data_IF_799363029868
#
_entry.id   IF_799363029868
#
_cell.length_a   1.000
_cell.length_b   1.000
_cell.length_c   1.000
_cell.angle_alpha   90.00
_cell.angle_beta   90.00
_cell.angle_gamma   90.00
#
_symmetry.space_group_name_H-M   'P 1'
#
loop_
_entity.id
_entity.type
_entity.pdbx_description
1 polymer ?
#
# COMPACT_ATOMS: atom_id res chain seq x y z
N UNK A 1 22.01 26.89 36.07
CA UNK A 1 21.99 28.02 35.14
C UNK A 1 22.83 27.88 33.58
N UNK A 2 24.12 27.74 33.51
CA UNK A 2 25.10 27.56 32.51
C UNK A 2 24.68 26.09 31.74
N UNK A 3 24.29 25.25 32.22
CA UNK A 3 24.12 23.23 31.44
C UNK A 3 22.80 23.75 30.97
N UNK A 4 21.93 24.60 31.35
CA UNK A 4 20.78 24.52 30.62
C UNK A 4 20.58 25.76 29.49
N UNK A 5 21.10 26.39 29.79
CA UNK A 5 21.51 27.54 28.38
C UNK A 5 22.12 26.45 27.11
N UNK A 6 23.65 25.71 27.50
CA UNK A 6 24.43 24.55 26.37
C UNK A 6 23.56 24.01 25.85
N UNK A 7 21.86 23.03 26.69
CA UNK A 7 21.49 22.49 26.51
C UNK A 7 20.56 23.29 25.54
N UNK A 8 19.91 24.19 25.63
CA UNK A 8 18.91 25.18 25.12
C UNK A 8 19.66 25.72 23.08
N UNK A 9 21.09 25.68 23.60
CA UNK A 9 21.96 25.95 22.35
C UNK A 9 21.83 24.59 21.46
N UNK A 10 21.82 23.96 22.12
CA UNK A 10 22.27 22.65 21.24
C UNK A 10 21.00 22.24 20.47
N UNK A 11 20.03 22.18 21.15
CA UNK A 11 18.30 22.06 20.81
C UNK A 11 18.11 23.08 19.85
N UNK A 12 18.47 24.34 19.94
CA UNK A 12 18.32 25.31 19.23
C UNK A 12 19.32 24.91 17.64
N UNK A 13 20.41 24.26 17.58
CA UNK A 13 21.19 24.60 16.37
C UNK A 13 20.66 22.87 16.26
N UNK A 14 20.15 22.03 16.37
CA UNK A 14 19.73 20.56 15.79
C UNK A 14 18.33 21.38 14.82
N UNK A 15 17.32 21.88 15.72
CA UNK A 15 16.14 22.46 15.16
C UNK A 15 16.69 22.91 14.04
N UNK A 16 17.80 24.24 13.70
CA UNK A 16 17.87 25.14 12.68
C UNK A 16 18.91 24.05 11.47
N UNK A 17 19.62 23.24 12.03
CA UNK A 17 20.04 21.99 11.11
C UNK A 17 19.15 21.10 10.05
N UNK A 18 17.86 20.87 10.89
CA UNK A 18 16.95 20.19 10.10
C UNK A 18 15.97 20.83 9.38
N UNK A 19 15.86 22.63 9.95
CA UNK A 19 15.29 23.31 8.74
C UNK A 19 15.93 23.34 7.65
N UNK A 20 17.08 23.54 7.90
CA UNK A 20 18.60 23.80 6.65
C UNK A 20 17.77 22.72 5.92
N UNK A 21 18.00 21.38 6.21
CA UNK A 21 17.76 20.02 5.47
C UNK A 21 16.74 20.26 4.72
N UNK A 22 15.49 20.34 5.25
CA UNK A 22 14.34 20.31 4.74
C UNK A 22 14.06 21.58 3.42
N UNK A 23 14.42 22.83 3.79
CA UNK A 23 14.92 23.99 3.04
C UNK A 23 16.08 23.50 1.82
N UNK A 24 16.60 22.35 2.00
CA UNK A 24 17.88 22.22 1.39
C UNK A 24 17.52 21.16 0.08
N UNK A 25 16.66 20.21 0.90
CA UNK A 25 15.82 19.08 0.09
C UNK A 25 14.08 19.98 -0.95
N UNK A 26 13.86 21.14 -0.46
CA UNK A 26 13.05 21.64 -1.89
C UNK A 26 13.61 22.62 -2.28
N UNK A 27 14.63 22.86 -2.13
CA UNK A 27 15.26 23.41 -2.99
C UNK A 27 15.72 23.32 -4.31
N UNK A 28 16.74 21.74 -3.79
CA UNK A 28 17.11 21.03 -4.74
C UNK A 28 16.06 20.17 -5.81
N UNK A 29 15.26 20.37 -4.72
CA UNK A 29 14.14 19.85 -5.73
C UNK A 29 13.09 20.71 -6.76
N UNK A 30 13.58 21.76 -7.10
CA UNK A 30 13.17 22.34 -7.76
C UNK A 30 14.25 22.23 -9.21
N UNK A 31 15.35 22.10 -9.31
CA UNK A 31 16.20 21.77 -10.19
C UNK A 31 16.25 20.63 -11.18
N UNK A 32 14.80 19.98 -10.48
CA UNK A 32 14.03 18.31 -10.56
C UNK A 32 13.04 18.59 -11.70
N UNK A 33 13.31 17.52 -12.82
CA UNK A 33 12.21 17.29 -13.97
C UNK A 33 10.66 17.69 -12.69
N UNK A 34 9.90 18.40 -13.26
CA UNK A 34 8.60 17.77 -12.60
C UNK A 34 7.77 16.55 -12.79
N UNK A 35 7.05 16.42 -11.61
CA UNK A 35 6.44 15.04 -11.72
C UNK A 35 5.65 14.81 -12.19
N UNK A 36 5.51 14.17 -13.50
CA UNK A 36 4.45 13.80 -14.11
C UNK A 36 3.33 13.40 -13.82
N UNK A 37 2.25 14.43 -13.74
CA UNK A 37 0.49 13.76 -12.91
C UNK A 37 0.31 12.58 -13.54
N UNK A 38 -0.15 11.94 -12.27
CA UNK A 38 -0.98 10.35 -12.44
C UNK A 38 -2.06 10.57 -13.32
N UNK A 39 -2.41 10.16 -14.23
CA UNK A 39 -4.06 10.16 -14.35
C UNK A 39 -5.25 9.58 -14.07
N UNK A 40 -5.33 9.46 -12.58
CA UNK A 40 -6.32 8.46 -12.24
C UNK A 40 -7.67 8.71 -12.72
N UNK A 41 -8.17 7.49 -13.69
CA UNK A 41 -9.61 7.67 -13.95
C UNK A 41 -9.99 5.84 -13.55
N UNK A 42 -11.36 6.00 -13.23
CA UNK A 42 -12.11 4.45 -13.59
C UNK A 42 -12.81 4.04 -14.35
N UNK A 43 -12.50 2.89 -14.94
CA UNK A 43 -13.50 2.59 -16.20
C UNK A 43 -14.42 0.89 -15.82
N UNK A 44 -15.27 0.76 -15.29
CA UNK A 44 -15.22 -0.75 -14.65
C UNK A 44 -16.00 -1.41 -15.79
N UNK A 45 -15.55 -2.43 -15.24
CA UNK A 45 -16.29 -3.46 -17.09
C UNK A 45 -16.18 -4.86 -16.13
N UNK A 46 -17.22 -5.07 -14.71
CA UNK A 46 -17.28 -5.72 -13.69
C UNK A 46 -17.69 -7.30 -14.06
N UNK A 47 -17.41 -8.50 -13.69
CA UNK A 47 -17.01 -9.83 -13.95
C UNK A 47 -19.44 -10.21 -13.92
N UNK A 48 -20.03 -10.20 -14.96
CA UNK A 48 -20.72 -10.43 -14.69
C UNK A 48 -21.62 -11.52 -13.42
N UNK A 49 -20.80 -12.82 -13.33
CA UNK A 49 -21.06 -13.50 -12.60
C UNK A 49 -19.83 -14.46 -11.75
N UNK A 50 -19.77 -15.36 -11.23
CA UNK A 50 -19.04 -16.09 -10.82
C UNK A 50 -18.27 -16.85 -11.70
N UNK A 51 -18.95 -17.75 -12.73
CA UNK A 51 -17.91 -18.31 -13.74
C UNK A 51 -16.93 -16.90 -15.04
N UNK A 52 -17.38 -16.26 -15.36
CA UNK A 52 -16.74 -15.25 -15.34
C UNK A 52 -16.01 -14.58 -14.67
N UNK A 53 -16.12 -14.44 -13.72
CA UNK A 53 -14.87 -13.90 -12.57
C UNK A 53 -13.83 -15.42 -12.65
N UNK A 54 -13.99 -16.57 -12.47
CA UNK A 54 -12.86 -17.48 -12.54
C UNK A 54 -12.38 -17.76 -13.84
N UNK A 55 -13.22 -17.21 -14.94
CA UNK A 55 -12.47 -17.21 -16.50
C UNK A 55 -11.56 -16.09 -16.08
N UNK A 56 -11.61 -14.97 -15.56
CA UNK A 56 -10.79 -14.02 -15.88
C UNK A 56 -9.49 -14.41 -15.00
N UNK A 57 -9.94 -14.93 -14.07
CA UNK A 57 -8.92 -15.43 -12.77
C UNK A 57 -7.77 -16.52 -13.59
N UNK A 58 -8.38 -17.63 -14.37
CA UNK A 58 -7.76 -18.60 -15.00
C UNK A 58 -6.74 -17.79 -15.89
N UNK A 59 -7.12 -17.33 -16.15
CA UNK A 59 -6.40 -16.80 -17.62
C UNK A 59 -5.56 -15.56 -17.01
N UNK A 60 -5.06 -14.64 -16.31
CA UNK A 60 -4.62 -14.33 -15.19
C UNK A 60 -3.23 -15.07 -15.19
N UNK A 61 -3.88 -16.64 -14.29
CA UNK A 61 -2.44 -17.11 -13.54
C UNK A 61 -2.12 -17.67 -14.81
N UNK A 62 -2.87 -18.05 -16.02
CA UNK A 62 -2.07 -19.01 -16.88
C UNK A 62 -1.10 -17.53 -17.58
N UNK A 63 -1.52 -16.92 -17.79
CA UNK A 63 -0.71 -15.48 -18.42
C UNK A 63 0.61 -15.47 -17.66
N UNK A 64 0.48 -15.29 -16.15
CA UNK A 64 1.69 -15.36 -15.28
C UNK A 64 2.53 -16.25 -15.07
N UNK A 65 1.88 -17.68 -15.07
CA UNK A 65 2.83 -19.31 -15.60
C UNK A 65 3.37 -19.31 -16.87
N UNK A 66 3.10 -18.59 -17.85
CA UNK A 66 3.51 -18.63 -19.10
C UNK A 66 4.75 -17.37 -19.04
N UNK A 67 4.89 -16.77 -18.74
CA UNK A 67 6.17 -16.17 -17.89
C UNK A 67 7.43 -16.53 -17.68
N UNK A 68 7.51 -17.66 -16.85
CA UNK A 68 8.61 -18.39 -16.36
C UNK A 68 9.63 -18.08 -15.34
N UNK A 69 8.74 -16.81 -15.02
CA UNK A 69 10.37 -16.04 -14.44
C UNK A 69 9.15 -15.53 -12.93
N UNK A 70 8.06 -15.84 -12.73
CA UNK A 70 7.25 -15.74 -11.38
C UNK A 70 7.54 -17.14 -10.57
N UNK A 71 8.24 -16.55 -8.91
CA UNK A 71 7.50 -17.44 -8.14
C UNK A 71 6.45 -18.10 -8.07
N UNK A 72 6.10 -19.82 -8.01
CA UNK A 72 5.04 -20.25 -7.36
C UNK A 72 4.10 -19.61 -6.43
N UNK A 73 4.78 -19.42 -5.34
CA UNK A 73 4.25 -19.33 -4.31
C UNK A 73 3.80 -17.81 -4.46
N UNK A 74 4.30 -16.48 -5.39
CA UNK A 74 3.85 -15.45 -5.58
C UNK A 74 2.96 -14.84 -6.75
N UNK A 75 2.32 -16.44 -6.88
CA UNK A 75 1.25 -16.15 -7.82
C UNK A 75 0.02 -16.03 -7.49
N UNK A 76 -0.36 -14.94 -8.07
CA UNK A 76 -1.86 -14.20 -7.58
C UNK A 76 -3.00 -15.84 -7.37
N UNK A 77 -3.87 -15.67 -6.36
CA UNK A 77 -4.33 -16.76 -5.67
C UNK A 77 -6.05 -16.43 -5.64
N UNK A 78 -7.01 -17.32 -5.55
CA UNK A 78 -8.14 -16.95 -4.95
C UNK A 78 -8.73 -18.11 -4.02
N UNK A 79 -8.93 -17.99 -2.75
CA UNK A 79 -9.48 -18.92 -1.60
C UNK A 79 -11.25 -18.35 -2.19
N UNK A 80 -12.24 -19.57 -2.30
CA UNK A 80 -13.67 -19.28 -3.23
C UNK A 80 -14.19 -20.42 -2.36
N UNK A 81 -15.44 -20.02 -1.60
CA UNK A 81 -16.52 -21.33 -1.75
C UNK A 81 -17.14 -22.02 -2.98
N UNK A 82 -16.63 -21.47 -4.55
CA UNK A 82 -17.35 -22.62 -5.22
C UNK A 82 -18.06 -21.35 -6.08
N UNK A 83 -18.80 -20.71 -5.34
CA UNK A 83 -19.80 -19.64 -5.57
C UNK A 83 -19.43 -18.61 -5.57
N UNK A 84 -20.60 -17.09 -6.28
CA UNK A 84 -20.31 -15.91 -6.10
C UNK A 84 -20.89 -16.15 -3.83
N UNK A 85 -20.59 -15.13 -2.82
CA UNK A 85 -20.53 -15.34 -1.99
C UNK A 85 -21.39 -14.15 -1.68
N UNK A 86 -21.96 -13.77 -0.57
CA UNK A 86 -22.37 -12.08 0.10
C UNK A 86 -21.48 -11.08 -0.03
N UNK A 87 -19.68 -11.59 0.31
CA UNK A 87 -19.13 -10.63 0.58
C UNK A 87 -17.51 -11.36 -0.16
N UNK A 88 -17.00 -10.40 -1.20
CA UNK A 88 -15.44 -10.69 -1.40
C UNK A 88 -14.76 -9.22 -0.75
N UNK A 89 -13.20 -10.08 -0.87
CA UNK A 89 -12.27 -9.15 -0.43
C UNK A 89 -11.68 -9.06 -1.29
N UNK A 90 -10.74 -8.40 -1.64
CA UNK A 90 -9.24 -7.92 -2.47
C UNK A 90 -8.20 -7.38 -1.52
N UNK A 91 -6.74 -8.21 -1.60
CA UNK A 91 -6.22 -8.08 -0.41
C UNK A 91 -4.45 -7.86 -1.43
N UNK A 92 -4.13 -6.19 -1.51
CA UNK A 92 -2.61 -5.80 -2.17
C UNK A 92 -2.00 -5.62 -1.01
N UNK A 93 -0.77 -6.57 -1.37
CA UNK A 93 0.69 -6.84 -0.51
C UNK A 93 1.58 -5.48 -0.75
N UNK A 94 2.34 -5.12 -0.13
CA UNK A 94 3.57 -3.94 -0.05
C UNK A 94 4.22 -4.07 -0.87
N UNK A 95 5.46 -3.31 -0.58
CA UNK A 95 6.41 -3.09 -1.53
C UNK A 95 7.70 -4.24 -0.76
N UNK A 96 8.31 -4.86 -1.89
CA UNK A 96 8.55 -6.10 -2.03
C UNK A 96 8.02 -7.49 -1.56
N UNK A 97 7.25 -7.44 -1.30
CA UNK A 97 6.23 -8.77 -0.78
C UNK A 97 5.77 -9.31 -1.84
N UNK A 98 4.84 -10.33 -1.80
CA UNK A 98 3.82 -11.08 -2.81
C UNK A 98 2.69 -11.39 -2.16
N UNK A 99 1.64 -12.03 -3.00
CA UNK A 99 0.58 -12.17 -2.88
C UNK A 99 0.59 -13.28 -1.67
N UNK A 100 2.13 -14.29 -1.21
CA UNK A 100 2.33 -15.59 0.00
C UNK A 100 1.95 -14.14 1.26
N UNK A 101 2.55 -12.88 1.12
CA UNK A 101 2.11 -11.77 2.48
C UNK A 101 1.05 -12.25 3.22
N UNK A 102 -0.50 -11.96 2.61
CA UNK A 102 -1.11 -12.51 2.85
C UNK A 102 -1.98 -14.12 3.08
N UNK A 103 -1.12 -14.74 3.06
CA UNK A 103 -1.56 -16.03 3.41
C UNK A 103 -2.68 -16.81 4.20
N UNK A 104 -2.36 -16.35 5.44
CA UNK A 104 -2.28 -16.89 6.68
C UNK A 104 -4.02 -15.85 6.77
N UNK A 105 -3.75 -14.55 6.75
CA UNK A 105 -4.70 -13.43 6.91
C UNK A 105 -5.70 -13.69 5.78
N UNK A 106 -5.83 -14.16 4.63
CA UNK A 106 -6.77 -14.56 3.68
C UNK A 106 -7.37 -15.27 4.13
N UNK A 107 -7.01 -16.62 4.37
CA UNK A 107 -7.47 -18.14 4.94
C UNK A 107 -8.28 -17.84 5.77
N UNK A 108 -7.90 -16.80 7.25
CA UNK A 108 -8.86 -16.73 8.00
C UNK A 108 -10.48 -15.53 7.59
N UNK A 109 -10.12 -15.05 6.66
CA UNK A 109 -11.15 -14.23 6.42
C UNK A 109 -12.00 -15.00 4.96
N UNK A 110 -11.68 -15.83 4.27
CA UNK A 110 -12.38 -16.74 4.07
C UNK A 110 -13.10 -17.76 4.64
N UNK A 111 -12.49 -18.28 6.28
CA UNK A 111 -13.40 -18.49 7.22
C UNK A 111 -14.31 -17.91 7.71
N UNK A 112 -14.36 -16.79 7.66
CA UNK A 112 -15.68 -15.78 7.94
C UNK A 112 -16.18 -15.43 6.76
N UNK A 113 -16.73 -16.33 5.63
CA UNK A 113 -17.49 -16.72 4.57
C UNK A 113 -16.62 -15.57 3.08
N UNK A 114 -15.60 -15.31 3.10
CA UNK A 114 -15.43 -14.03 1.78
C UNK A 114 -14.43 -15.23 0.81
N UNK A 115 -15.03 -14.86 -0.19
CA UNK A 115 -14.36 -14.99 -1.46
C UNK A 115 -12.85 -14.41 -1.46
N UNK A 116 -12.07 -14.49 -1.13
CA UNK A 116 -10.66 -13.99 -0.92
C UNK A 116 -9.80 -13.65 -1.92
N UNK A 117 -9.78 -12.81 -3.21
CA UNK A 117 -8.77 -12.23 -4.00
C UNK A 117 -7.16 -12.04 -3.70
N UNK A 118 -6.25 -12.64 -4.32
CA UNK A 118 -4.96 -11.52 -3.63
C UNK A 118 -3.98 -11.62 -5.26
N UNK A 119 -4.82 -11.05 -5.70
CA UNK A 119 -3.25 -10.21 -6.65
C UNK A 119 -1.94 -10.42 -6.86
N UNK A 120 -0.80 -10.23 -7.69
CA UNK A 120 0.12 -10.16 -8.04
C UNK A 120 0.56 -8.87 -8.19
N UNK A 121 0.81 -7.71 -7.46
CA UNK A 121 1.28 -6.53 -7.70
C UNK A 121 2.45 -6.47 -9.04
N UNK A 122 2.08 -5.39 -10.35
CA UNK A 122 3.23 -5.70 -11.09
C UNK A 122 4.68 -4.90 -10.96
N UNK A 123 5.88 -6.03 -11.07
CA UNK A 123 7.36 -6.37 -10.81
C UNK A 123 7.23 -6.86 -9.93
N UNK A 124 6.68 -7.55 -8.67
CA UNK A 124 6.50 -7.74 -7.52
C UNK A 124 6.97 -9.44 -8.16
N UNK A 125 7.01 -10.47 -7.16
CA UNK A 125 7.15 -11.81 -7.03
C UNK A 125 8.01 -12.60 -8.15
N UNK A 126 8.86 -12.36 -8.60
CA UNK A 126 10.46 -12.91 -9.44
C UNK A 126 10.84 -13.80 -8.55
N UNK A 127 11.37 -14.92 -9.55
CA UNK A 127 12.02 -16.01 -8.98
C UNK A 127 13.39 -15.49 -8.90
N UNK A 128 13.88 -14.92 -9.46
CA UNK A 128 14.99 -14.03 -8.94
C UNK A 128 14.62 -13.04 -8.02
N UNK A 129 14.82 -13.26 -6.84
CA UNK A 129 14.94 -12.34 -5.68
C UNK A 129 15.63 -10.94 -5.64
N UNK A 130 16.25 -11.14 -6.39
CA UNK A 130 17.36 -10.17 -6.48
C UNK A 130 17.56 -9.19 -7.92
N UNK A 131 16.62 -9.59 -8.38
CA UNK A 131 16.31 -8.68 -9.77
C UNK A 131 15.86 -7.39 -9.38
N UNK A 132 16.31 -6.18 -10.02
CA UNK A 132 16.22 -4.98 -10.13
C UNK A 132 14.88 -4.37 -10.61
N UNK A 133 13.82 -5.47 -10.29
CA UNK A 133 12.41 -5.58 -12.11
C UNK A 133 11.62 -4.17 -10.82
N UNK A 134 11.81 -3.75 -9.96
CA UNK A 134 10.70 -2.70 -9.40
C UNK A 134 11.03 -1.48 -9.81
N UNK A 135 12.49 -1.22 -10.53
CA UNK A 135 13.29 0.21 -10.94
C UNK A 135 12.08 0.68 -12.48
N UNK A 136 11.48 -1.03 -12.75
CA UNK A 136 11.09 -0.05 -14.00
C UNK A 136 9.31 -0.43 -13.44
N UNK A 137 9.00 -0.37 -11.92
CA UNK A 137 7.48 0.02 -11.88
C UNK A 137 7.00 1.14 -12.05
N UNK A 138 5.90 1.64 -12.08
CA UNK A 138 5.64 2.96 -12.33
C UNK A 138 3.80 3.29 -11.93
N UNK A 139 3.53 4.29 -11.34
CA UNK A 139 2.25 4.86 -11.00
C UNK A 139 0.99 4.07 -11.58
N UNK A 140 1.06 4.28 -13.26
CA UNK A 140 0.38 4.46 -14.37
C UNK A 140 -0.30 2.44 -14.15
N UNK A 141 1.10 1.61 -13.92
CA UNK A 141 1.04 -0.26 -14.06
C UNK A 141 0.05 -0.06 -12.81
N UNK A 142 -0.16 0.54 -11.51
CA UNK A 142 -0.81 0.33 -10.32
C UNK A 142 -1.83 0.61 -10.42
N UNK A 143 -1.91 1.63 -10.67
CA UNK A 143 -3.46 2.46 -11.06
C UNK A 143 -4.52 1.32 -12.05
N UNK A 144 -3.37 1.41 -13.10
CA UNK A 144 -4.48 0.72 -14.21
C UNK A 144 -4.85 -1.16 -13.61
N UNK A 145 -4.10 -1.60 -11.98
CA UNK A 145 -4.34 -2.89 -12.06
C UNK A 145 -5.89 -2.76 -11.06
N UNK A 146 -6.09 -1.68 -10.89
CA UNK A 146 -7.05 -1.00 -9.33
C UNK A 146 -7.82 -1.96 -9.74
N UNK A 147 -9.15 -1.09 -11.42
CA UNK A 147 -9.84 -1.36 -12.06
C UNK A 147 -10.03 -3.13 -12.33
N UNK A 148 -9.02 -3.46 -13.08
CA UNK A 148 -8.78 -5.07 -13.30
C UNK A 148 -9.63 -6.44 -11.66
N UNK A 149 -8.49 -5.49 -11.02
CA UNK A 149 -9.01 -6.56 -9.36
C UNK A 149 -9.77 -6.33 -9.26
N UNK A 150 -10.93 -5.06 -9.35
CA UNK A 150 -12.39 -5.02 -8.43
C UNK A 150 -13.50 -5.15 -9.32
N UNK A 151 -13.49 -5.37 -10.92
CA UNK A 151 -13.87 -6.04 -11.74
C UNK A 151 -14.12 -7.66 -11.95
N UNK A 152 -12.92 -8.44 -11.53
CA UNK A 152 -13.53 -9.44 -10.80
C UNK A 152 -13.82 -9.95 -9.86
N UNK A 153 -13.62 -8.95 -8.55
CA UNK A 153 -13.87 -9.31 -7.63
C UNK A 153 -15.69 -9.06 -7.18
N UNK A 154 -15.74 -8.21 -8.13
CA UNK A 154 -17.50 -8.44 -8.07
C UNK A 154 -18.25 -9.19 -8.69
N UNK A 155 -17.48 -10.29 -9.33
CA UNK A 155 -18.17 -11.75 -9.80
C UNK A 155 -17.61 -12.54 -8.19
N UNK A 156 -17.04 -12.52 -7.82
CA UNK A 156 -16.80 -12.89 -6.43
C UNK A 156 -18.04 -13.04 -5.16
N UNK A 157 -18.12 -11.68 -5.38
CA UNK A 157 -19.46 -11.32 -4.32
C UNK A 157 -19.97 -10.03 -4.31
N UNK A 158 -21.25 -9.86 -3.32
CA UNK A 158 -22.19 -9.03 -4.07
C UNK A 158 -21.46 -7.89 -3.20
N UNK A 159 -20.95 -7.60 -2.40
CA UNK A 159 -20.19 -7.00 -1.81
C UNK A 159 -18.45 -6.84 -1.65
N UNK A 160 -18.27 -5.58 -2.11
CA UNK A 160 -16.79 -5.92 -2.26
C UNK A 160 -15.88 -4.72 -1.82
N UNK A 161 -15.01 -5.76 -0.94
CA UNK A 161 -14.27 -4.99 0.25
C UNK A 161 -12.79 -4.76 -0.93
N UNK A 162 -12.32 -3.42 -0.80
CA UNK A 162 -10.71 -3.38 -1.13
C UNK A 162 -10.05 -3.07 -0.03
N UNK A 163 -8.77 -3.87 0.47
CA UNK A 163 -7.93 -3.88 1.07
C UNK A 163 -6.19 -4.02 1.16
N UNK A 164 -5.41 -3.32 1.49
CA UNK A 164 -3.99 -3.77 0.93
C UNK A 164 -3.13 -2.56 2.12
N UNK A 165 -1.73 -2.96 1.74
CA UNK A 165 -1.00 -2.84 3.18
C UNK A 165 0.32 -2.15 2.31
N UNK A 166 0.24 -0.57 2.69
CA UNK A 166 1.56 0.34 2.24
C UNK A 166 1.09 0.91 0.60
N UNK A 167 2.22 -0.05 -0.03
CA UNK A 167 1.68 -0.19 -1.37
C UNK A 167 0.50 -0.05 -2.10
N UNK A 168 -0.13 -1.39 -1.39
CA UNK A 168 -0.93 -2.19 -1.50
C UNK A 168 -2.15 -1.39 -0.87
N UNK A 169 -2.21 -0.38 0.22
CA UNK A 169 -2.72 0.68 0.86
C UNK A 169 -3.02 1.92 -0.36
N UNK A 170 -2.48 2.35 -1.21
CA UNK A 170 -2.25 3.48 -2.20
C UNK A 170 -3.54 2.28 -3.25
N UNK A 171 -3.11 1.22 -3.80
CA UNK A 171 -3.96 0.61 -4.52
C UNK A 171 -5.97 0.88 -3.74
N UNK A 172 -5.80 0.18 -2.69
CA UNK A 172 -6.84 0.52 -1.85
C UNK A 172 -7.63 1.54 -1.71
N UNK A 173 -6.76 2.79 -1.66
CA UNK A 173 -7.43 3.87 -1.26
C UNK A 173 -7.59 5.03 -2.87
N UNK A 174 -6.92 4.67 -3.53
CA UNK A 174 -7.70 4.77 -5.28
C UNK A 174 -8.77 4.04 -5.57
N UNK A 175 -9.04 2.69 -5.45
CA UNK A 175 -10.07 2.10 -5.31
C UNK A 175 -11.62 3.07 -4.78
N UNK A 176 -11.37 3.14 -3.19
CA UNK A 176 -12.20 4.14 -2.71
C UNK A 176 -12.73 5.52 -3.47
N UNK A 177 -11.66 6.05 -3.77
CA UNK A 177 -11.56 7.00 -4.30
C UNK A 177 -12.28 7.62 -5.44
N UNK A 178 -12.69 6.16 -6.32
CA UNK A 178 -12.64 5.76 -7.95
C UNK A 178 -13.86 4.88 -8.04
N UNK A 179 -14.08 3.70 -7.15
CA UNK A 179 -15.18 3.10 -7.29
C UNK A 179 -16.53 2.88 -7.09
N UNK A 180 -17.51 3.04 -7.25
CA UNK A 180 -18.67 3.71 -6.76
C UNK A 180 -19.49 1.97 -6.13
N UNK A 181 -19.07 1.16 -6.91
CA UNK A 181 -19.51 -0.66 -6.11
C UNK A 181 -18.63 -1.28 -5.32
N UNK A 182 -17.64 -0.55 -4.90
CA UNK A 182 -17.33 -0.79 -3.60
C UNK A 182 -17.96 -0.50 -2.60
N UNK A 183 -17.59 -1.78 -1.64
CA UNK A 183 -18.83 -1.80 -0.46
C UNK A 183 -17.80 -1.19 0.45
N UNK A 184 -16.10 -1.41 0.48
CA UNK A 184 -15.35 -0.81 1.36
C UNK A 184 -14.34 -0.92 1.07
N UNK A 185 -13.32 0.48 1.00
CA UNK A 185 -11.78 0.61 1.17
C UNK A 185 -11.11 0.43 2.82
N UNK A 186 -10.20 -0.33 2.04
CA UNK A 186 -9.12 -0.27 3.89
C UNK A 186 -8.00 -0.40 3.24
N UNK A 187 -7.53 0.95 3.14
CA UNK A 187 -5.52 1.08 2.93
C UNK A 187 -5.31 1.03 4.67
N UNK A 188 -4.38 -0.02 4.67
CA UNK A 188 -3.58 -0.18 6.16
C UNK A 188 -2.37 0.11 5.91
N UNK A 189 -1.89 1.20 6.63
CA UNK A 189 -0.73 2.14 6.58
C UNK A 189 0.04 2.33 5.11
N UNK A 190 -0.84 3.33 4.39
CA UNK A 190 -0.51 3.31 3.34
C UNK A 190 0.47 4.25 2.56
N UNK A 191 1.14 4.05 1.90
CA UNK A 191 2.73 4.71 1.69
C UNK A 191 2.22 5.52 1.01
N UNK A 192 2.02 6.93 1.86
CA UNK A 192 1.79 8.20 1.00
C UNK A 192 2.84 9.39 1.92
N UNK A 193 4.19 8.72 2.45
CA UNK A 193 4.90 9.79 2.74
C UNK A 193 5.66 9.41 3.48
N UNK A 194 7.14 9.84 3.50
CA UNK A 194 8.05 9.51 4.87
C UNK A 194 8.23 9.67 6.04
N UNK A 195 7.56 8.80 7.31
CA UNK A 195 7.76 9.08 8.80
C UNK A 195 7.78 10.33 9.29
N UNK A 196 9.28 10.41 8.79
CA UNK A 196 10.03 12.01 9.32
C UNK A 196 9.83 12.87 8.83
N UNK A 197 9.45 13.05 7.59
CA UNK A 197 9.36 13.84 6.41
C UNK A 197 8.12 14.92 7.09
N UNK A 198 7.54 16.36 6.96
CA UNK A 198 6.73 16.64 6.92
C UNK A 198 5.57 16.73 5.58
N UNK A 199 4.25 16.17 5.90
CA UNK A 199 3.57 16.31 4.35
C UNK A 199 3.78 16.75 3.44
N UNK A 200 3.53 18.20 3.81
CA UNK A 200 4.01 19.73 2.45
C UNK A 200 5.41 18.98 2.15
N UNK A 201 6.05 18.31 2.66
CA UNK A 201 7.74 17.78 1.36
C UNK A 201 7.92 16.95 0.75
N UNK A 202 6.77 16.04 0.71
CA UNK A 202 6.46 14.75 0.15
C UNK A 202 7.07 14.85 -1.49
N UNK A 203 5.76 16.20 -1.98
CA UNK A 203 5.85 16.23 -3.47
C UNK A 203 7.50 16.71 -3.44
N UNK A 204 8.14 17.62 -3.14
CA UNK A 204 9.77 17.67 -3.25
C UNK A 204 10.37 16.59 -3.18
N UNK A 205 10.15 15.58 -2.20
CA UNK A 205 11.13 14.39 -2.41
C UNK A 205 10.81 13.26 -3.34
N UNK A 206 9.52 13.04 -3.54
CA UNK A 206 9.34 12.14 -4.56
C UNK A 206 10.02 13.07 -6.10
N UNK A 207 9.70 14.40 -6.24
CA UNK A 207 10.49 15.03 -7.33
C UNK A 207 11.98 14.66 -7.33
N UNK A 208 12.73 14.18 -6.21
CA UNK A 208 14.29 14.06 -6.12
C UNK A 208 14.59 12.63 -6.19
N UNK A 209 13.55 12.11 -5.39
CA UNK A 209 13.71 10.46 -5.70
C UNK A 209 13.62 10.22 -7.00
N UNK A 210 12.80 10.70 -8.20
CA UNK A 210 12.55 10.45 -9.31
C UNK A 210 13.34 10.98 -10.07
N UNK A 211 14.01 11.98 -9.76
CA UNK A 211 15.17 12.61 -10.56
C UNK A 211 16.73 12.46 -10.29
N UNK A 212 16.59 11.36 -9.86
CA UNK A 212 17.94 10.33 -8.91
C UNK A 212 18.61 9.64 -10.26
N UNK A 213 19.65 9.67 -10.97
CA UNK A 213 20.13 9.07 -12.14
C UNK A 213 21.54 8.36 -11.52
N UNK A 214 22.44 7.13 -11.30
CA UNK A 214 21.64 6.21 -11.72
C UNK A 214 20.75 6.20 -9.87
N UNK A 215 19.57 4.88 -10.66
CA UNK A 215 18.66 4.73 -9.10
C UNK A 215 19.31 4.33 -8.17
N UNK A 216 19.05 4.09 -6.92
CA UNK A 216 19.55 3.61 -5.68
C UNK A 216 18.94 2.38 -5.73
N UNK A 217 19.58 1.32 -5.16
CA UNK A 217 18.61 -0.56 -5.05
C UNK A 217 19.15 0.17 -3.30
N UNK A 218 18.03 -0.13 -2.35
CA UNK A 218 18.00 -0.08 -0.90
C UNK A 218 17.95 -1.57 -0.35
N UNK A 219 18.82 -1.82 0.83
CA UNK A 219 18.51 -3.41 1.07
C UNK A 219 17.95 -3.30 2.36
N UNK A 220 16.89 -4.08 2.68
CA UNK A 220 16.17 -4.25 3.74
C UNK A 220 17.28 -4.47 5.09
N UNK A 221 18.35 -5.62 4.64
CA UNK A 221 19.27 -5.29 5.74
C UNK A 221 20.41 -5.66 4.91
N UNK A 222 21.53 -4.10 5.19
CA UNK A 222 22.50 -3.36 4.26
C UNK A 222 23.69 -4.92 4.63
N UNK A 223 23.69 -5.76 5.75
CA UNK A 223 24.64 -6.29 5.90
C UNK A 223 24.68 -7.83 5.63
N UNK A 224 23.53 -8.54 5.65
CA UNK A 224 23.00 -9.75 5.03
C UNK A 224 23.02 -9.46 3.48
N UNK A 225 22.20 -8.71 3.12
CA UNK A 225 22.05 -8.34 1.61
C UNK A 225 20.85 -9.40 1.21
N UNK A 226 21.42 -10.34 0.13
CA UNK A 226 20.57 -11.43 -0.16
C UNK A 226 20.20 -12.40 0.17
N UNK A 227 20.96 -12.39 1.58
CA UNK A 227 21.06 -13.46 2.34
C UNK A 227 19.38 -13.17 3.41
N UNK A 228 19.09 -11.99 3.50
CA UNK A 228 17.62 -11.68 4.16
C UNK A 228 17.21 -12.62 3.58
N UNK A 229 16.54 -13.38 4.80
CA UNK A 229 15.22 -14.47 4.48
C UNK A 229 13.41 -13.80 4.95
N UNK A 230 12.91 -13.07 3.75
CA UNK A 230 11.82 -13.45 3.48
C UNK A 230 11.53 -14.50 2.77
N UNK A 231 10.52 -15.16 3.60
CA UNK A 231 10.23 -16.43 2.31
C UNK A 231 9.73 -15.68 1.47
N UNK A 232 9.08 -14.39 1.67
CA UNK A 232 7.76 -14.38 0.21
C UNK A 232 8.29 -12.62 -0.14
N UNK A 233 9.58 -11.95 -0.80
CA UNK A 233 9.46 -10.98 -1.07
C UNK A 233 11.26 -10.76 -1.52
N UNK A 234 11.31 -9.16 -1.85
CA UNK A 234 13.09 -8.96 -2.26
C UNK A 234 13.40 -8.47 -1.36
N UNK A 235 14.61 -8.63 -1.17
CA UNK A 235 15.52 -8.42 -0.24
C UNK A 235 15.92 -6.77 -0.07
N UNK A 236 15.57 -6.24 -1.23
CA UNK A 236 15.56 -4.49 -1.36
C UNK A 236 15.29 -3.98 -2.40
N UNK A 237 14.89 -2.81 -2.43
CA UNK A 237 13.57 -2.59 -3.74
C UNK A 237 14.84 -1.00 -4.10
N UNK A 238 14.02 -0.61 -5.39
CA UNK A 238 15.00 0.20 -6.00
C UNK A 238 14.08 1.94 -5.19
N UNK A 239 14.87 2.72 -5.09
CA UNK A 239 14.65 3.78 -4.63
C UNK A 239 13.15 4.81 -5.20
N UNK A 240 13.42 4.51 -6.94
CA UNK A 240 12.67 4.35 -8.00
C UNK A 240 11.49 4.49 -7.96
N UNK A 241 11.22 2.95 -7.37
CA UNK A 241 9.73 1.94 -7.12
C UNK A 241 9.11 3.21 -5.96
N UNK A 242 9.86 3.42 -4.97
CA UNK A 242 9.61 4.01 -4.00
C UNK A 242 8.95 5.45 -5.01
N UNK A 243 9.66 6.43 -5.83
CA UNK A 243 9.01 7.34 -5.66
C UNK A 243 7.66 7.19 -6.76
N UNK A 244 7.29 6.25 -7.65
CA UNK A 244 6.46 6.03 -8.48
C UNK A 244 5.47 5.45 -6.82
N UNK A 245 5.46 5.16 -6.31
CA UNK A 245 4.81 4.46 -5.25
C UNK A 245 3.85 6.19 -4.46
N UNK A 246 4.93 6.59 -4.05
CA UNK A 246 4.72 8.45 -3.59
C UNK A 246 3.66 9.33 -4.53
N UNK A 247 4.55 9.04 -6.04
CA UNK A 247 3.46 9.84 -7.11
C UNK A 247 2.29 9.10 -6.98
N UNK A 248 1.80 7.99 -7.08
CA UNK A 248 0.15 7.27 -7.05
C UNK A 248 -0.69 7.79 -6.23
N UNK A 249 0.13 7.80 -4.63
CA UNK A 249 -0.36 8.10 -3.81
C UNK A 249 -0.69 10.20 -3.55
N UNK A 250 0.01 10.76 -3.85
CA UNK A 250 0.14 12.01 -4.19
C UNK A 250 -1.43 12.25 -5.31
N UNK A 251 -1.61 11.70 -6.30
CA UNK A 251 -2.51 11.52 -6.97
C UNK A 251 -4.10 11.72 -6.44
N UNK A 252 -3.75 10.65 -5.53
CA UNK A 252 -4.96 10.04 -4.34
C UNK A 252 -5.29 11.17 -3.85
N UNK A 253 -4.39 11.65 -3.05
CA UNK A 253 -4.26 12.91 -1.79
C UNK A 253 -5.11 13.95 -2.66
N UNK A 254 -4.60 14.39 -3.85
CA UNK A 254 -5.33 15.83 -5.02
C UNK A 254 -6.62 15.28 -4.91
N UNK A 255 -7.12 13.98 -5.23
CA UNK A 255 -8.37 13.71 -5.98
C UNK A 255 -9.73 13.94 -4.60
N UNK A 256 -8.81 13.42 -3.26
CA UNK A 256 -9.37 13.21 -2.24
C UNK A 256 -9.76 14.66 -1.81
N UNK A 257 -8.55 15.00 -1.36
CA UNK A 257 -8.99 17.19 -0.92
C UNK A 257 -10.22 17.72 -2.23
N UNK A 258 -10.60 17.55 -3.47
CA UNK A 258 -11.34 18.21 -4.22
C UNK A 258 -12.40 17.09 -4.44
N UNK A 259 -12.50 15.56 -4.22
CA UNK A 259 -13.59 15.49 -4.56
C UNK A 259 -14.17 14.06 -3.28
N UNK A 260 -15.66 13.75 -2.80
CA UNK A 260 -15.98 12.59 -2.72
C UNK A 260 -15.57 11.58 -2.51
N UNK A 261 -14.82 10.64 -1.62
CA UNK A 261 -14.81 9.37 -1.74
C UNK A 261 -15.90 8.63 -2.96
N UNK A 262 -15.62 7.70 -3.85
CA UNK A 262 -16.71 6.87 -4.52
C UNK A 262 -17.34 5.73 -3.59
N UNK A 263 -16.54 4.45 -2.93
CA UNK A 263 -17.01 3.91 -1.99
C UNK A 263 -17.72 4.01 -1.15
N UNK A 264 -18.94 3.03 -0.68
CA UNK A 264 -19.77 3.28 0.49
C UNK A 264 -19.04 3.63 1.51
N UNK A 265 -17.97 3.22 1.88
CA UNK A 265 -17.63 3.22 3.32
C UNK A 265 -15.97 3.35 2.77
N UNK A 266 -15.01 3.64 3.90
CA UNK A 266 -13.61 4.10 3.79
C UNK A 266 -13.04 3.62 5.37
N UNK A 267 -12.23 2.37 5.61
CA UNK A 267 -11.82 2.65 7.18
C UNK A 267 -10.36 2.29 7.15
N UNK A 268 -9.50 3.30 7.39
CA UNK A 268 -7.97 3.70 7.12
C UNK A 268 -7.64 3.12 8.74
N UNK A 269 -6.59 1.82 8.37
CA UNK A 269 -6.40 1.65 9.66
C UNK A 269 -4.41 2.00 9.42
N UNK A 270 -3.66 2.11 10.74
CA UNK A 270 -2.42 1.96 10.62
C UNK A 270 -2.00 1.94 12.20
N UNK A 271 -0.72 2.32 12.50
CA UNK A 271 0.36 1.64 13.66
C UNK A 271 0.97 3.04 14.27
N UNK A 272 0.89 3.53 15.62
CA UNK A 272 0.85 4.38 15.85
C UNK A 272 3.16 4.61 16.06
N UNK A 273 3.55 3.78 16.28
CA UNK A 273 4.86 2.87 16.09
C UNK A 273 5.37 2.69 14.60
N UNK A 274 4.68 3.07 13.37
CA UNK A 274 5.00 2.37 12.06
C UNK A 274 6.65 3.25 11.91
N UNK A 275 7.41 2.72 11.88
CA UNK A 275 8.58 3.09 11.24
C UNK A 275 8.74 3.72 9.72
N UNK A 276 7.67 3.22 8.91
CA UNK A 276 8.16 3.16 7.36
C UNK A 276 7.14 4.78 6.66
N UNK A 277 5.79 5.09 6.78
CA UNK A 277 4.75 5.43 6.75
C UNK A 277 4.71 7.18 7.49
N UNK A 278 4.03 7.74 7.00
CA UNK A 278 3.93 9.50 7.41
C UNK A 278 2.33 9.41 7.77
N UNK A 279 2.35 8.76 9.40
CA UNK A 279 0.79 9.21 9.74
C UNK A 279 0.15 10.40 9.54
N UNK A 280 0.93 11.76 9.81
CA UNK A 280 -0.09 12.77 9.42
C UNK A 280 -0.66 13.25 7.74
N UNK A 281 0.00 11.88 6.63
CA UNK A 281 -0.25 11.91 5.25
C UNK A 281 -1.77 11.13 5.24
N UNK A 282 -1.42 9.90 6.40
CA UNK A 282 -2.83 9.21 6.49
C UNK A 282 -3.91 9.59 6.82
N UNK A 283 -3.77 10.55 8.16
CA UNK A 283 -4.68 11.40 8.96
C UNK A 283 -4.83 12.46 7.79
N UNK A 284 -4.68 13.05 6.96
CA UNK A 284 -4.78 14.04 6.07
C UNK A 284 -5.85 13.40 4.84
N UNK A 285 -5.52 12.04 5.05
CA UNK A 285 -6.45 11.76 3.77
C UNK A 285 -7.70 11.33 4.09
N UNK A 286 -7.79 10.54 5.23
CA UNK A 286 -9.05 10.35 5.98
C UNK A 286 -10.08 11.79 6.16
N UNK A 287 -9.08 12.93 6.67
CA UNK A 287 -9.51 13.86 6.85
C UNK A 287 -10.14 14.53 5.87
N UNK A 288 -9.35 14.42 4.56
CA UNK A 288 -10.20 14.62 3.29
C UNK A 288 -11.66 14.25 3.13
N UNK A 289 -11.44 12.95 3.02
CA UNK A 289 -12.34 12.14 2.85
C UNK A 289 -13.80 11.94 3.55
N UNK A 290 -12.88 12.67 4.88
CA UNK A 290 -14.68 12.70 5.27
C UNK A 290 -15.45 14.63 5.71
N UNK A 291 -14.26 15.26 5.23
CA UNK A 291 -14.72 16.62 4.64
C UNK A 291 -15.55 16.91 3.57
N UNK A 292 -15.31 16.03 2.16
CA UNK A 292 -15.43 15.52 1.33
C UNK A 292 -17.07 14.51 1.48
N UNK A 293 -17.49 14.51 2.50
CA UNK A 293 -19.14 13.56 3.16
C UNK A 293 -18.84 12.22 2.91
N UNK A 294 -17.23 10.91 2.76
CA UNK A 294 -16.96 10.08 3.35
C UNK A 294 -17.43 9.10 4.31
N UNK A 295 -18.23 8.49 4.53
CA UNK A 295 -18.25 7.42 5.50
C UNK A 295 -17.07 6.78 6.54
N UNK A 296 -16.25 7.86 6.93
CA UNK A 296 -15.02 7.30 7.00
C UNK A 296 -14.68 6.80 8.28
N UNK A 297 -14.22 5.61 8.82
CA UNK A 297 -13.67 4.62 10.28
C UNK A 297 -12.17 4.99 9.97
N UNK A 298 -11.61 4.91 11.49
CA UNK A 298 -10.03 5.04 11.94
C UNK A 298 -9.95 4.16 12.67
N UNK A 299 -8.67 3.55 12.66
CA UNK A 299 -8.03 2.68 13.60
C UNK A 299 -6.74 2.69 13.70
N UNK A 300 -6.64 3.05 14.70
CA UNK A 300 -4.53 2.74 14.99
C UNK A 300 -4.49 2.26 15.72
N UNK A 301 -3.40 1.10 15.88
CA UNK A 301 -2.75 0.34 16.77
C UNK A 301 -2.21 0.98 17.93
N UNK A 302 -2.25 0.85 18.65
CA UNK A 302 -1.19 1.46 19.92
C UNK A 302 0.10 1.16 19.79
N UNK A 303 0.95 2.30 20.84
CA UNK A 303 2.14 2.54 20.38
C UNK A 303 2.79 1.17 21.30
N UNK A 304 2.05 0.65 22.40
CA UNK A 304 3.00 -0.41 22.85
C UNK A 304 1.76 -1.85 22.94
N UNK A 305 1.64 -2.92 22.66
CA UNK A 305 2.94 -3.48 22.21
C UNK A 305 3.66 -3.20 20.88
N UNK A 306 4.87 -2.90 20.71
CA UNK A 306 5.24 -1.72 19.39
C UNK A 306 5.22 -3.30 17.91
N UNK A 307 4.54 -2.36 17.19
CA UNK A 307 3.84 -3.46 15.56
C UNK A 307 5.31 -2.84 14.58
N UNK A 308 5.47 -4.19 13.84
CA UNK A 308 6.28 -3.88 13.23
C UNK A 308 5.65 -2.54 11.58
N UNK A 309 6.30 -2.41 10.86
CA UNK A 309 5.41 -2.17 9.40
C UNK A 309 4.10 -2.76 8.78
N UNK A 310 4.69 -3.78 8.63
CA UNK A 310 3.94 -5.08 8.03
C UNK A 310 3.58 -5.65 9.25
N UNK A 311 2.37 -5.79 9.49
CA UNK A 311 2.01 -6.37 10.72
C UNK A 311 0.84 -6.89 9.93
N UNK A 312 0.75 -7.45 9.17
CA UNK A 312 0.02 -8.58 8.80
C UNK A 312 0.47 -9.59 8.18
N UNK A 313 1.71 -9.99 8.00
CA UNK A 313 2.41 -10.94 7.84
C UNK A 313 3.12 -11.65 8.90
N UNK A 314 3.02 -12.47 8.80
CA UNK A 314 3.45 -14.28 9.94
C UNK A 314 5.05 -13.93 9.97
N UNK A 315 5.57 -13.79 8.86
CA UNK A 315 7.28 -13.77 8.56
C UNK A 315 7.70 -12.48 8.67
N UNK A 316 7.02 -11.25 8.61
CA UNK A 316 7.84 -10.37 9.47
C UNK A 316 8.52 -10.36 10.33
N UNK A 317 9.91 -9.57 10.79
CA UNK A 317 10.51 -9.75 11.39
C UNK A 317 9.62 -8.45 12.54
N UNK A 318 9.72 -9.28 13.96
CA UNK A 318 8.91 -8.68 14.94
C UNK A 318 7.32 -9.12 14.57
N UNK A 319 6.75 -9.86 13.53
CA UNK A 319 5.81 -10.12 13.96
C UNK A 319 4.51 -10.42 14.89
N UNK A 320 3.78 -10.01 14.89
CA UNK A 320 2.61 -10.31 16.41
C UNK A 320 1.60 -10.24 15.80
N UNK A 321 0.74 -11.08 14.75
CA UNK A 321 -0.46 -11.70 13.91
C UNK A 321 -0.75 -11.94 15.01
N UNK A 322 -0.68 -12.65 16.18
CA UNK A 322 -1.75 -12.61 17.04
C UNK A 322 -2.71 -12.00 17.73
N UNK A 323 -2.07 -10.61 17.56
CA UNK A 323 -2.72 -9.53 18.34
C UNK A 323 -3.40 -8.45 17.41
N UNK A 324 -2.84 -8.35 16.24
CA UNK A 324 -3.32 -7.56 14.71
C UNK A 324 -4.54 -8.57 14.51
N UNK A 325 -4.89 -9.85 13.92
CA UNK A 325 -5.16 -10.75 13.04
C UNK A 325 -6.91 -10.69 13.84
N UNK A 326 -6.94 -10.49 14.98
CA UNK A 326 -8.29 -10.75 15.26
C UNK A 326 -9.12 -9.44 15.41
N UNK A 327 -7.95 -8.53 15.59
CA UNK A 327 -8.78 -6.89 15.60
C UNK A 327 -9.04 -6.44 13.92
N UNK A 328 -8.21 -6.60 12.74
CA UNK A 328 -8.32 -6.81 11.65
C UNK A 328 -9.80 -7.03 11.52
N UNK A 329 -10.00 -8.43 11.61
CA UNK A 329 -10.84 -9.43 11.12
C UNK A 329 -12.01 -8.68 12.10
N UNK A 330 -12.02 -8.22 12.98
CA UNK A 330 -13.42 -7.57 13.68
C UNK A 330 -13.53 -6.28 13.14
N UNK A 331 -12.44 -5.92 12.48
CA UNK A 331 -12.69 -4.25 11.79
C UNK A 331 -13.23 -4.18 10.10
N UNK A 332 -13.11 -5.63 9.45
CA UNK A 332 -13.20 -5.71 8.44
C UNK A 332 -14.59 -6.05 8.19
N UNK A 333 -14.71 -7.04 9.16
CA UNK A 333 -16.29 -8.06 9.19
C UNK A 333 -17.69 -7.04 9.70
N UNK A 334 -17.21 -6.03 10.64
CA UNK A 334 -18.01 -5.42 11.44
C UNK A 334 -18.32 -3.87 10.70
N UNK A 335 -17.54 -3.09 10.71
CA UNK A 335 -17.56 -1.85 9.75
C UNK A 335 -18.46 -2.13 9.09
N UNK A 336 -19.92 -1.25 9.12
CA UNK A 336 -21.11 -0.95 8.13
C UNK A 336 -20.93 -0.88 6.73
#
# INVERSE_FOLDING_TARGET
MRVLKIIGYIVLALVALVLAAYLGIYLWSLAMPAIPPVALASTPNPAQDYDDAMARFDALVAEERARGDIDENCLPYVLTHGQRTERSIILFHGLTACPFQYHELAQLLYDEGYNVFVPRLPRHGYSDRTSNALAELTAEELAAMMDATADLAAGLGEEVTMAGLSLGGNVAAQGGQLRTDLRMAVPMSPALGFRFVPNFLTPALTRLILGLSPDIYIWWDPINKADFQAESGYPGFSLRALGEIYRLGLAVQALADSQPPASQAQLVIDNWGDPAVNLGAIEALAAAWKRNGGDVATYRFPLLPWLPHDFISTDAVGAKTDQTYPKLIELITTYP
#
